data_IF_279878132343
#
_entry.id   IF_279878132343
#
_cell.length_a   1.000
_cell.length_b   1.000
_cell.length_c   1.000
_cell.angle_alpha   90.00
_cell.angle_beta   90.00
_cell.angle_gamma   90.00
#
_symmetry.space_group_name_H-M   'P 1'
#
loop_
_entity.id
_entity.type
_entity.pdbx_description
1 polymer ?
#
# COMPACT_ATOMS: atom_id res chain seq x y z
N UNK A 1 -25.46 20.15 -3.06
CA UNK A 1 -24.51 19.18 -2.93
C UNK A 1 -24.98 17.93 -2.85
N UNK A 2 -25.00 16.89 -3.91
CA UNK A 2 -25.39 15.70 -3.52
C UNK A 2 -24.29 14.89 -2.85
N UNK A 3 -24.51 14.20 -1.56
CA UNK A 3 -23.15 13.31 -1.45
C UNK A 3 -23.72 12.16 -1.90
N UNK A 4 -22.89 11.66 -2.50
CA UNK A 4 -22.43 10.45 -3.23
C UNK A 4 -22.12 9.45 -2.15
N UNK A 5 -22.69 8.43 -2.48
CA UNK A 5 -22.84 7.37 -1.75
C UNK A 5 -21.60 6.69 -1.84
N UNK A 6 -20.95 6.88 -0.54
CA UNK A 6 -19.55 5.87 -0.13
C UNK A 6 -19.72 4.58 -0.68
N UNK A 7 -18.85 3.85 -1.78
CA UNK A 7 -18.84 2.56 -1.92
C UNK A 7 -18.16 1.62 -0.70
N UNK A 8 -18.91 1.07 -0.25
CA UNK A 8 -18.61 -0.22 1.05
C UNK A 8 -18.04 -1.62 -0.01
N UNK A 9 -16.45 -1.13 1.02
CA UNK A 9 -15.69 -2.31 0.68
C UNK A 9 -15.26 -3.14 1.19
N UNK A 10 -16.41 -3.81 2.53
CA UNK A 10 -16.14 -4.36 3.97
C UNK A 10 -16.06 -5.97 3.20
N UNK A 11 -16.70 -6.15 2.39
CA UNK A 11 -16.14 -7.44 1.87
C UNK A 11 -15.05 -7.88 1.24
N UNK A 12 -14.18 -6.88 0.18
CA UNK A 12 -13.34 -7.37 -0.17
C UNK A 12 -11.91 -7.21 1.06
N UNK A 13 -12.18 -6.07 1.92
CA UNK A 13 -11.80 -5.54 2.81
C UNK A 13 -11.37 -6.86 3.78
N UNK A 14 -12.00 -7.81 4.34
CA UNK A 14 -12.06 -8.74 4.94
C UNK A 14 -11.49 -10.10 4.17
N UNK A 15 -11.74 -10.52 2.80
CA UNK A 15 -11.57 -10.94 2.22
C UNK A 15 -9.61 -10.55 1.98
N UNK A 16 -9.09 -9.56 2.11
CA UNK A 16 -8.23 -9.46 2.06
C UNK A 16 -6.99 -9.76 3.15
N UNK A 17 -7.69 -9.13 4.86
CA UNK A 17 -7.78 -9.95 5.92
C UNK A 17 -7.49 -11.05 6.42
N UNK A 18 -8.04 -11.73 5.63
CA UNK A 18 -7.90 -13.26 5.52
C UNK A 18 -6.77 -13.82 4.74
N UNK A 19 -6.35 -13.13 3.82
CA UNK A 19 -5.22 -13.57 2.51
C UNK A 19 -3.71 -13.26 3.36
N UNK A 20 -2.62 -13.93 3.20
CA UNK A 20 -1.73 -13.83 3.83
C UNK A 20 -0.96 -12.24 2.36
N UNK A 21 0.00 -11.58 3.29
CA UNK A 21 0.33 -10.57 2.33
C UNK A 21 -0.77 -9.61 1.79
N UNK A 22 -2.02 -9.89 1.94
CA UNK A 22 -3.24 -8.93 1.49
C UNK A 22 -3.51 -7.75 1.94
N UNK A 23 -3.42 -6.84 0.93
CA UNK A 23 -2.70 -5.09 1.51
C UNK A 23 -3.72 -4.15 0.05
N UNK A 24 -4.03 -3.09 0.42
CA UNK A 24 -3.85 -1.63 -0.33
C UNK A 24 -2.86 -0.93 -0.55
N UNK A 25 -2.50 -1.31 -1.93
CA UNK A 25 -1.82 -0.27 -2.70
C UNK A 25 -2.36 0.67 -3.25
N UNK A 26 -2.11 2.31 -3.08
CA UNK A 26 -2.31 3.37 -3.87
C UNK A 26 -1.10 4.08 -4.14
N UNK A 27 -1.23 4.47 -5.26
CA UNK A 27 -0.70 5.35 -6.14
C UNK A 27 -1.33 6.60 -6.78
N UNK A 28 -0.22 7.00 -8.10
CA UNK A 28 -0.60 8.57 -8.81
C UNK A 28 -2.09 7.87 -9.96
N UNK A 29 -1.94 6.68 -10.09
CA UNK A 29 -2.83 6.08 -11.04
C UNK A 29 -4.27 5.33 -10.06
N UNK A 30 -4.58 5.47 -9.00
CA UNK A 30 -5.57 4.96 -8.21
C UNK A 30 -5.09 4.04 -7.21
N UNK A 31 -5.83 3.59 -6.90
CA UNK A 31 -5.57 1.85 -5.88
C UNK A 31 -5.64 0.66 -6.17
N UNK A 32 -5.40 -0.27 -5.62
CA UNK A 32 -5.20 -1.62 -5.86
C UNK A 32 -5.28 -2.31 -4.33
N UNK A 33 -6.68 -3.04 -4.25
CA UNK A 33 -6.55 -3.73 -3.46
C UNK A 33 -6.13 -5.29 -3.49
N UNK A 34 -5.18 -5.92 -2.97
CA UNK A 34 -4.97 -7.49 -2.98
C UNK A 34 -5.70 -8.07 -1.96
N UNK A 35 -6.39 -9.10 -2.44
CA UNK A 35 -7.44 -9.95 -1.74
C UNK A 35 -7.46 -11.12 -1.74
N UNK A 36 -7.27 -11.74 -2.44
CA UNK A 36 -6.31 -13.01 -3.02
C UNK A 36 -5.17 -13.78 -4.06
N UNK A 37 -4.33 -14.75 -4.13
CA UNK A 37 -3.63 -14.93 -5.04
C UNK A 37 -4.19 -14.63 -6.65
N UNK A 38 -3.54 -13.57 -7.19
CA UNK A 38 -4.21 -13.15 -8.41
C UNK A 38 -5.29 -12.30 -8.95
N UNK A 39 -6.13 -12.07 -7.47
CA UNK A 39 -7.39 -11.05 -7.66
C UNK A 39 -7.25 -10.16 -6.83
N UNK A 40 -7.47 -8.80 -7.97
CA UNK A 40 -6.99 -7.41 -6.99
C UNK A 40 -8.66 -6.35 -7.97
N UNK A 41 -8.96 -5.46 -6.85
CA UNK A 41 -9.69 -4.68 -6.60
C UNK A 41 -8.98 -3.33 -7.31
N UNK A 42 -9.37 -2.77 -8.27
CA UNK A 42 -8.94 -1.31 -8.38
C UNK A 42 -9.78 -0.46 -8.47
N UNK A 43 -9.74 1.48 -8.69
CA UNK A 43 -10.38 2.30 -8.69
C UNK A 43 -9.43 3.15 -8.17
N UNK A 44 -10.33 4.39 -8.16
CA UNK A 44 -9.97 5.99 -7.94
C UNK A 44 -10.42 6.78 -6.40
N UNK A 45 -11.60 5.86 -5.48
CA UNK A 45 -11.81 6.24 -4.62
C UNK A 45 -10.93 5.80 -3.94
N UNK A 46 -9.57 7.15 -4.08
CA UNK A 46 -8.47 6.46 -2.82
C UNK A 46 -8.74 7.04 -1.36
N UNK A 47 -9.58 7.97 -1.12
CA UNK A 47 -9.75 8.57 -0.07
C UNK A 47 -10.60 7.44 0.97
N UNK A 48 -11.58 7.32 0.30
CA UNK A 48 -12.24 6.37 0.86
C UNK A 48 -12.17 5.14 1.51
N UNK A 49 -11.55 4.34 0.64
CA UNK A 49 -11.39 3.01 0.41
C UNK A 49 -9.87 2.97 1.31
N UNK A 50 -9.21 3.94 1.53
CA UNK A 50 -7.81 4.15 2.41
C UNK A 50 -8.57 4.34 3.77
N UNK A 51 -9.33 5.20 4.17
CA UNK A 51 -10.15 5.19 5.70
C UNK A 51 -10.30 3.80 5.82
N UNK A 52 -11.42 3.31 5.44
CA UNK A 52 -11.93 1.94 5.35
C UNK A 52 -10.95 0.51 5.69
N UNK A 53 -9.65 0.95 5.18
CA UNK A 53 -8.68 -0.23 5.31
C UNK A 53 -7.69 -0.15 6.64
N UNK A 54 -7.93 1.25 6.59
CA UNK A 54 -7.15 1.81 8.50
C UNK A 54 -7.49 1.38 9.72
N UNK A 55 -9.25 1.65 9.54
CA UNK A 55 -10.29 1.63 10.22
C UNK A 55 -10.35 0.03 10.57
N UNK A 56 -10.19 -0.85 9.38
CA UNK A 56 -10.26 -2.35 9.64
C UNK A 56 -9.08 -3.03 10.14
N UNK A 57 -7.82 -2.41 10.11
CA UNK A 57 -6.51 -3.03 10.59
C UNK A 57 -5.58 -3.61 9.32
N UNK A 58 -6.16 -3.37 8.08
CA UNK A 58 -5.80 -3.87 7.12
C UNK A 58 -4.62 -3.14 6.45
N UNK A 59 -3.19 -3.63 6.16
CA UNK A 59 -2.12 -3.42 5.46
C UNK A 59 -2.29 -2.10 4.32
N UNK A 60 -1.81 -0.86 4.36
CA UNK A 60 -1.75 0.23 3.54
C UNK A 60 -0.37 0.58 3.20
N UNK A 61 -0.29 0.81 1.37
CA UNK A 61 0.63 1.33 1.43
C UNK A 61 0.37 2.93 0.69
N UNK A 62 0.42 3.93 0.80
CA UNK A 62 0.23 5.04 -0.09
C UNK A 62 1.73 6.09 -0.50
N UNK A 63 2.01 5.79 -1.57
CA UNK A 63 3.23 5.83 -2.56
C UNK A 63 2.84 7.45 -3.30
N UNK A 64 1.56 8.20 -2.79
CA UNK A 64 1.09 9.10 -3.53
C UNK A 64 1.92 10.25 -3.50
N UNK A 65 2.11 10.35 -2.07
CA UNK A 65 3.71 11.47 -1.57
C UNK A 65 5.09 11.32 -2.50
N UNK A 66 5.26 9.67 -2.54
CA UNK A 66 6.68 9.67 -3.46
C UNK A 66 7.05 10.48 -4.45
N UNK A 67 8.40 10.93 -4.77
CA UNK A 67 8.51 11.15 -6.00
C UNK A 67 8.56 10.26 -7.01
N UNK A 68 8.23 10.33 -8.20
CA UNK A 68 7.42 9.21 -9.83
C UNK A 68 8.43 8.68 -9.93
N UNK A 69 9.71 9.01 -10.47
CA UNK A 69 10.97 8.05 -10.82
C UNK A 69 11.04 7.29 -9.30
N UNK A 70 11.37 7.65 -8.58
CA UNK A 70 11.37 6.39 -7.67
C UNK A 70 10.41 5.25 -7.18
N UNK A 71 9.33 5.89 -7.30
CA UNK A 71 8.32 4.70 -7.25
C UNK A 71 8.30 3.65 -8.56
N UNK A 72 8.70 4.30 -9.57
CA UNK A 72 9.00 3.20 -10.82
C UNK A 72 10.42 2.83 -10.29
N UNK A 73 11.26 2.64 -9.70
CA UNK A 73 12.40 2.32 -9.82
C UNK A 73 11.77 1.35 -8.85
N UNK A 74 11.41 1.51 -7.79
CA UNK A 74 10.89 0.09 -6.81
C UNK A 74 9.72 -0.76 -7.04
N UNK A 75 9.06 -0.19 -8.31
CA UNK A 75 8.47 -0.86 -9.42
C UNK A 75 8.63 -2.06 -9.91
N UNK A 76 9.80 -1.77 -10.59
CA UNK A 76 10.62 -2.42 -11.88
C UNK A 76 11.41 -2.96 -11.29
N UNK A 77 12.20 -3.19 -10.50
CA UNK A 77 13.63 -3.52 -9.70
C UNK A 77 13.50 -4.08 -8.18
N UNK A 78 12.04 -3.39 -7.61
CA UNK A 78 11.76 -4.13 -6.44
C UNK A 78 11.20 -5.77 -6.48
N UNK A 79 10.63 -6.21 -5.37
CA UNK A 79 10.23 -7.17 -5.25
C UNK A 79 8.65 -7.30 -5.64
N UNK A 80 7.64 -8.34 -6.02
CA UNK A 80 6.28 -8.22 -5.77
C UNK A 80 5.90 -8.77 -4.51
N UNK A 81 4.85 -8.25 -3.63
CA UNK A 81 4.41 -9.23 -2.65
C UNK A 81 3.53 -10.40 -3.31
N UNK A 82 4.06 -11.45 -2.20
CA UNK A 82 3.77 -12.70 -1.91
C UNK A 82 2.32 -12.81 -1.25
N UNK A 83 1.53 -12.43 -2.35
CA UNK A 83 -0.19 -12.59 -2.16
C UNK A 83 -1.12 -13.76 -2.12
N UNK A 84 -1.64 -14.51 -1.01
CA UNK A 84 -1.98 -15.68 -0.83
C UNK A 84 -1.44 -16.87 -1.44
N UNK A 85 -0.10 -16.81 -1.42
CA UNK A 85 1.54 -17.80 -1.70
C UNK A 85 2.34 -17.44 -0.47
N UNK A 86 3.11 -18.19 -0.54
CA UNK A 86 4.40 -18.54 -0.10
C UNK A 86 5.33 -17.61 -0.88
N UNK A 87 6.59 -16.95 0.17
CA UNK A 87 7.23 -15.76 -0.47
C UNK A 87 8.48 -16.89 -0.63
N UNK A 88 9.13 -16.27 -1.76
CA UNK A 88 10.62 -17.38 -2.24
C UNK A 88 11.85 -17.04 -1.35
N UNK A 89 12.77 -18.18 -1.03
CA UNK A 89 13.55 -17.24 -0.29
C UNK A 89 14.55 -16.25 -0.47
N UNK A 90 14.98 -15.07 0.33
CA UNK A 90 15.99 -14.01 -0.17
C UNK A 90 17.14 -14.60 -0.82
N UNK A 91 17.73 -13.62 -1.36
CA UNK A 91 17.74 -11.75 -2.06
C UNK A 91 16.16 -12.04 -3.01
N UNK A 92 15.45 -10.84 -3.01
CA UNK A 92 14.39 -10.54 -3.67
C UNK A 92 15.28 -10.29 -4.44
N UNK A 93 14.59 -10.00 -6.10
CA UNK A 93 15.04 -8.68 -7.21
C UNK A 93 13.55 -8.48 -7.92
N UNK A 94 13.36 -7.63 -9.17
CA UNK A 94 12.02 -7.61 -9.89
C UNK A 94 12.03 -8.99 -10.19
N UNK A 95 10.60 -9.31 -9.87
CA UNK A 95 9.46 -10.17 -10.75
C UNK A 95 9.61 -11.25 -9.39
N UNK A 96 10.63 -11.38 -8.24
CA UNK A 96 10.53 -12.70 -7.33
C UNK A 96 9.24 -12.02 -6.40
N UNK A 97 8.60 -12.83 -5.50
CA UNK A 97 7.85 -12.99 -4.62
C UNK A 97 8.37 -13.00 -3.16
N UNK A 98 7.88 -11.61 -2.55
CA UNK A 98 8.60 -11.20 -1.09
C UNK A 98 7.43 -10.75 -0.32
N UNK A 99 7.87 -11.30 0.93
CA UNK A 99 7.01 -10.86 2.35
C UNK A 99 6.26 -9.38 2.08
N UNK A 100 4.98 -8.83 2.39
CA UNK A 100 4.64 -7.86 2.19
C UNK A 100 5.47 -6.78 3.03
N UNK A 101 6.17 -7.17 4.25
CA UNK A 101 6.97 -6.30 5.42
C UNK A 101 7.99 -5.72 4.57
N UNK A 102 9.05 -6.69 3.91
CA UNK A 102 10.04 -6.59 3.36
C UNK A 102 9.65 -5.16 2.22
N UNK A 103 8.43 -5.18 1.26
CA UNK A 103 7.68 -5.10 0.28
C UNK A 103 8.00 -3.16 0.73
N UNK A 104 7.15 -2.96 2.02
CA UNK A 104 6.77 -1.69 2.95
C UNK A 104 7.91 -1.08 3.10
N UNK A 105 8.92 -1.79 3.89
CA UNK A 105 9.98 -1.19 4.06
C UNK A 105 10.79 -0.51 3.09
N UNK A 106 10.91 -1.12 1.89
CA UNK A 106 11.29 -0.34 0.85
C UNK A 106 10.45 1.01 0.65
N UNK A 107 8.97 1.14 0.66
CA UNK A 107 8.17 2.30 0.02
C UNK A 107 8.56 3.20 1.12
N UNK A 108 8.34 2.37 2.52
CA UNK A 108 8.45 3.55 3.80
C UNK A 108 10.16 4.30 3.79
N UNK A 109 11.28 3.77 3.37
CA UNK A 109 12.54 4.43 3.45
C UNK A 109 12.08 5.11 2.11
N UNK A 110 11.27 4.99 0.92
CA UNK A 110 11.22 5.94 0.23
C UNK A 110 10.33 7.40 0.09
N UNK A 111 9.67 7.47 1.38
CA UNK A 111 8.66 8.23 1.66
C UNK A 111 7.35 8.14 2.08
N UNK A 112 6.66 6.80 1.64
CA UNK A 112 5.36 6.62 1.22
C UNK A 112 4.58 6.42 2.52
N UNK A 113 3.63 6.84 3.25
CA UNK A 113 2.91 6.31 4.23
C UNK A 113 2.85 4.87 3.78
N UNK A 114 2.70 4.35 5.28
CA UNK A 114 2.31 2.89 5.01
C UNK A 114 1.40 2.65 7.02
N UNK A 115 0.41 2.07 6.76
CA UNK A 115 -0.24 1.42 8.02
C UNK A 115 -0.71 0.30 8.16
N UNK A 116 -0.60 -0.26 9.75
CA UNK A 116 -1.38 -1.34 9.88
C UNK A 116 -0.02 -2.68 9.82
N UNK A 117 1.50 -2.20 9.31
CA UNK A 117 2.13 -3.23 8.98
C UNK A 117 3.45 -3.02 10.21
N UNK A 118 3.23 -4.27 11.09
CA UNK A 118 4.42 -4.16 12.62
C UNK A 118 5.52 -3.87 11.73
N UNK A 119 6.15 -3.48 12.86
CA UNK A 119 7.27 -2.67 12.55
C UNK A 119 7.73 -2.34 11.52
N UNK A 120 7.11 -1.20 10.82
CA UNK A 120 7.31 -0.96 10.12
C UNK A 120 7.00 1.00 10.33
N UNK A 121 7.53 2.06 11.01
CA UNK A 121 7.36 3.31 10.86
C UNK A 121 7.64 3.84 9.45
N UNK A 122 6.32 4.68 9.40
CA UNK A 122 6.17 5.74 8.89
C UNK A 122 7.44 6.98 9.28
N UNK A 123 7.80 7.06 8.25
CA UNK A 123 8.42 8.62 8.10
C UNK A 123 7.33 9.44 8.54
N UNK A 124 7.46 9.96 9.28
CA UNK A 124 6.28 10.89 9.72
C UNK A 124 7.03 12.75 8.86
N UNK A 125 6.06 13.40 8.13
CA UNK A 125 6.10 14.38 7.32
C UNK A 125 7.13 15.52 8.09
N UNK A 126 7.78 15.80 8.09
CA UNK A 126 8.75 17.25 8.72
C UNK A 126 7.39 18.29 8.40
N UNK A 127 6.89 18.59 9.56
CA UNK A 127 6.01 20.04 9.26
C UNK A 127 6.61 21.41 8.79
N UNK A 128 6.36 21.74 8.03
CA UNK A 128 6.82 22.83 6.87
C UNK A 128 7.26 23.69 7.97
N UNK A 129 8.68 24.02 8.08
CA UNK A 129 9.68 24.76 8.67
C UNK A 129 9.03 26.38 7.61
N UNK A 130 7.77 27.02 8.66
CA UNK A 130 7.56 28.98 8.38
C UNK A 130 9.04 28.93 8.45
N UNK A 131 9.77 29.67 7.03
CA UNK A 131 10.69 31.01 6.83
C UNK A 131 9.67 31.69 7.76
N UNK A 132 11.50 32.04 8.84
CA UNK A 132 11.60 33.51 9.13
C UNK A 132 12.64 34.15 8.64
N UNK A 133 13.23 35.39 8.80
CA UNK A 133 11.90 36.77 8.54
C UNK A 133 11.30 36.88 7.59
#
# INVERSE_FOLDING_TARGET
MLQQPVTDYSADIAAALATPGGHLSIGRGGFTLHYRNGATLSGYSCQAIKAQCIAAGLPVIDSRCVAFDIVVQLTLRGPLVAVGRDAQPAPWHGLSYAPLRAVAILYAAAGAEVWNIPDVETASVPAERKAVP
#
